data_IF_566479266111
#
_entry.id   IF_566479266111
#
_cell.length_a   1.000
_cell.length_b   1.000
_cell.length_c   1.000
_cell.angle_alpha   90.00
_cell.angle_beta   90.00
_cell.angle_gamma   90.00
#
_symmetry.space_group_name_H-M   'P 1'
#
loop_
_entity.id
_entity.type
_entity.pdbx_description
1 polymer ?
#
# COMPACT_ATOMS: atom_id res chain seq x y z
N UNK A 1 16.25 -3.91 -61.56
CA UNK A 1 15.88 -3.11 -59.84
C UNK A 1 15.03 -4.45 -59.01
N UNK A 2 15.92 -5.29 -58.37
CA UNK A 2 15.38 -6.41 -57.60
C UNK A 2 14.91 -5.73 -56.52
N UNK A 3 13.62 -5.76 -56.28
CA UNK A 3 12.51 -5.50 -55.12
C UNK A 3 11.86 -6.60 -54.28
N UNK A 4 12.73 -7.91 -54.90
CA UNK A 4 12.34 -9.44 -54.40
C UNK A 4 12.70 -9.59 -52.93
N UNK A 5 14.49 -9.06 -52.61
CA UNK A 5 14.72 -9.43 -50.94
C UNK A 5 13.95 -8.67 -49.90
N UNK A 6 13.48 -7.23 -50.51
CA UNK A 6 13.04 -6.67 -49.29
C UNK A 6 11.46 -7.30 -48.93
N UNK A 7 10.85 -7.63 -50.30
CA UNK A 7 9.56 -8.08 -49.71
C UNK A 7 9.78 -9.49 -49.19
N UNK A 8 10.63 -10.37 -49.10
CA UNK A 8 10.99 -11.47 -48.16
C UNK A 8 11.51 -11.46 -46.96
N UNK A 9 11.87 -10.38 -47.29
CA UNK A 9 12.44 -9.82 -45.74
C UNK A 9 11.13 -9.15 -44.49
N UNK A 10 10.37 -8.71 -45.25
CA UNK A 10 8.94 -7.79 -44.70
C UNK A 10 8.43 -9.11 -44.23
N UNK A 11 7.90 -9.84 -44.86
CA UNK A 11 6.76 -10.96 -45.32
C UNK A 11 7.58 -12.05 -43.91
N UNK A 12 8.87 -12.32 -43.31
CA UNK A 12 9.46 -12.73 -42.86
C UNK A 12 9.10 -12.40 -40.97
N UNK A 13 9.85 -10.84 -41.51
CA UNK A 13 9.48 -10.24 -39.83
C UNK A 13 8.07 -10.43 -39.21
N UNK A 14 7.22 -10.02 -40.25
CA UNK A 14 5.29 -10.43 -40.00
C UNK A 14 5.09 -11.76 -39.60
N UNK A 15 5.58 -12.72 -39.97
CA UNK A 15 5.35 -13.72 -39.33
C UNK A 15 6.19 -14.43 -38.47
N UNK A 16 7.33 -13.85 -38.42
CA UNK A 16 8.33 -13.82 -36.87
C UNK A 16 7.27 -13.65 -35.74
N UNK A 17 6.52 -11.70 -36.10
CA UNK A 17 6.07 -10.73 -34.96
C UNK A 17 4.50 -11.65 -35.17
N UNK A 18 3.95 -12.01 -36.22
CA UNK A 18 2.69 -13.18 -35.60
C UNK A 18 2.87 -14.24 -34.77
N UNK A 19 4.10 -15.14 -35.04
CA UNK A 19 4.23 -16.26 -34.07
C UNK A 19 4.68 -15.50 -32.44
N UNK A 20 5.26 -14.66 -32.30
CA UNK A 20 6.10 -14.09 -31.35
C UNK A 20 4.30 -13.56 -30.39
N UNK A 21 3.49 -13.00 -31.07
CA UNK A 21 1.76 -12.36 -30.86
C UNK A 21 1.30 -13.49 -29.83
N UNK A 22 1.41 -14.67 -31.16
CA UNK A 22 0.04 -15.93 -30.68
C UNK A 22 0.73 -16.78 -29.13
N UNK A 23 2.26 -16.95 -29.21
CA UNK A 23 2.89 -17.26 -27.90
C UNK A 23 2.70 -16.59 -26.56
N UNK A 24 2.69 -15.02 -26.66
CA UNK A 24 2.47 -13.96 -25.78
C UNK A 24 1.46 -13.34 -25.25
N UNK A 25 0.38 -13.32 -26.30
CA UNK A 25 -0.95 -13.01 -26.15
C UNK A 25 -1.63 -14.11 -25.26
N UNK A 26 -1.65 -15.27 -25.09
CA UNK A 26 -2.48 -15.91 -23.95
C UNK A 26 -1.85 -15.54 -22.89
N UNK A 27 -0.56 -15.70 -22.64
CA UNK A 27 0.26 -15.35 -21.14
C UNK A 27 -0.30 -13.82 -20.87
N UNK A 28 -0.39 -12.61 -21.97
CA UNK A 28 -1.01 -11.50 -20.87
C UNK A 28 -2.08 -11.25 -21.53
N UNK A 29 -3.49 -12.36 -21.37
CA UNK A 29 -4.90 -12.00 -21.91
C UNK A 29 -5.48 -13.36 -20.38
N UNK A 30 -4.35 -14.05 -19.39
CA UNK A 30 -4.59 -14.50 -18.68
C UNK A 30 -4.61 -13.67 -17.61
N UNK A 31 -5.77 -13.50 -16.86
CA UNK A 31 -6.23 -12.69 -15.91
C UNK A 31 -4.91 -13.52 -14.78
N UNK A 32 -4.12 -12.19 -13.97
CA UNK A 32 -3.44 -13.33 -12.89
C UNK A 32 -5.06 -13.47 -12.20
N UNK A 33 -4.94 -15.03 -12.40
CA UNK A 33 -4.96 -15.37 -10.75
C UNK A 33 -4.30 -15.17 -10.13
N UNK A 34 -5.32 -14.45 -8.85
CA UNK A 34 -4.50 -14.13 -7.70
C UNK A 34 -4.64 -15.82 -6.91
N UNK A 35 -4.30 -16.68 -7.20
CA UNK A 35 -3.38 -17.59 -6.43
C UNK A 35 -2.06 -16.82 -6.33
N UNK A 36 -2.71 -16.35 -4.88
CA UNK A 36 -1.66 -16.27 -3.67
C UNK A 36 -0.41 -17.03 -3.52
N UNK A 37 0.35 -16.53 -4.64
CA UNK A 37 1.75 -17.74 -4.54
C UNK A 37 2.43 -17.52 -3.19
N UNK A 38 1.65 -18.93 -2.65
CA UNK A 38 2.72 -19.21 -1.10
C UNK A 38 3.96 -20.02 -1.53
N UNK A 39 4.61 -19.53 -0.86
CA UNK A 39 5.98 -19.66 -1.01
C UNK A 39 6.22 -21.40 -1.45
N UNK A 40 6.15 -22.17 -2.35
CA UNK A 40 6.45 -22.82 -2.55
C UNK A 40 7.36 -23.79 -1.35
N UNK A 41 6.86 -24.29 -0.77
CA UNK A 41 8.17 -25.65 0.42
C UNK A 41 8.84 -26.11 -0.33
N UNK A 42 10.39 -25.88 0.03
CA UNK A 42 11.05 -26.40 -0.61
C UNK A 42 11.84 -27.01 0.91
N UNK A 43 11.56 -28.71 0.86
CA UNK A 43 12.14 -29.22 2.17
C UNK A 43 10.96 -29.51 2.84
N UNK A 44 10.43 -30.57 3.16
CA UNK A 44 9.10 -30.76 4.35
C UNK A 44 10.45 -31.39 5.27
N UNK A 45 10.28 -30.59 6.46
CA UNK A 45 11.36 -30.44 7.28
C UNK A 45 10.63 -31.29 8.39
N UNK A 46 11.22 -32.46 8.73
CA UNK A 46 10.43 -33.17 9.62
C UNK A 46 11.01 -32.97 11.08
N UNK A 47 11.53 -31.57 11.47
CA UNK A 47 11.79 -30.71 12.64
C UNK A 47 10.30 -30.90 13.42
N UNK A 48 9.91 -31.55 14.58
CA UNK A 48 8.81 -31.42 15.11
C UNK A 48 8.23 -29.64 15.61
N UNK A 49 7.10 -29.26 15.85
CA UNK A 49 6.68 -28.14 15.58
C UNK A 49 6.86 -27.26 16.78
N UNK A 50 7.24 -27.65 18.26
CA UNK A 50 8.00 -27.30 19.33
C UNK A 50 9.35 -26.78 19.29
N UNK A 51 10.04 -27.35 18.07
CA UNK A 51 11.45 -27.09 17.77
C UNK A 51 11.30 -25.89 17.00
N UNK A 52 10.04 -25.89 15.89
CA UNK A 52 10.13 -25.05 14.97
C UNK A 52 10.20 -23.60 15.73
N UNK A 53 9.34 -23.58 16.67
CA UNK A 53 8.17 -22.40 17.65
C UNK A 53 10.03 -22.03 18.36
N UNK A 54 10.78 -22.58 18.88
CA UNK A 54 11.27 -22.28 19.69
C UNK A 54 12.85 -21.87 18.91
N UNK A 55 13.24 -22.28 17.40
CA UNK A 55 13.70 -21.69 16.66
C UNK A 55 13.17 -20.34 16.04
N UNK A 56 11.88 -19.94 16.28
CA UNK A 56 11.38 -19.06 15.41
C UNK A 56 11.32 -17.79 16.45
N UNK A 57 11.38 -18.42 18.05
CA UNK A 57 11.71 -17.14 18.93
C UNK A 57 12.85 -16.49 19.00
N UNK A 58 13.78 -17.40 18.91
CA UNK A 58 15.34 -17.10 19.48
C UNK A 58 16.22 -17.15 17.88
N UNK A 59 15.08 -16.44 16.84
CA UNK A 59 15.81 -16.12 15.66
C UNK A 59 16.16 -14.55 15.39
N UNK A 60 17.15 -14.18 14.63
CA UNK A 60 17.57 -12.96 14.79
C UNK A 60 16.91 -12.07 14.19
N UNK A 61 15.98 -12.19 12.99
CA UNK A 61 15.81 -11.25 12.23
C UNK A 61 13.96 -11.58 11.96
N UNK A 62 13.15 -10.83 11.44
CA UNK A 62 11.82 -11.18 11.56
C UNK A 62 11.67 -12.43 10.05
N UNK A 63 12.89 -12.13 8.99
CA UNK A 63 12.90 -12.74 7.91
C UNK A 63 13.15 -14.87 8.66
N UNK A 64 13.71 -15.10 8.98
CA UNK A 64 13.85 -16.17 9.86
C UNK A 64 12.89 -16.49 10.66
N UNK A 65 12.44 -15.74 11.44
CA UNK A 65 11.14 -15.75 12.56
C UNK A 65 10.30 -16.20 11.56
N UNK A 66 9.87 -15.52 10.57
CA UNK A 66 8.82 -15.98 9.38
C UNK A 66 8.94 -17.37 8.92
N UNK A 67 10.25 -17.19 8.34
CA UNK A 67 10.59 -18.76 7.50
C UNK A 67 10.06 -20.06 8.50
N UNK A 68 11.02 -19.73 10.56
CA UNK A 68 10.25 -20.89 10.90
C UNK A 68 8.50 -21.77 11.30
N UNK A 69 8.23 -20.13 11.63
CA UNK A 69 6.69 -20.00 12.01
C UNK A 69 5.93 -20.79 10.74
N UNK A 70 6.42 -20.54 9.13
CA UNK A 70 5.42 -20.99 8.12
C UNK A 70 5.92 -22.52 8.04
N UNK A 71 6.77 -23.20 8.53
CA UNK A 71 7.66 -24.52 8.56
C UNK A 71 6.29 -25.42 9.84
N UNK A 72 6.17 -24.69 10.57
CA UNK A 72 4.68 -25.76 11.39
C UNK A 72 3.37 -25.68 10.68
N UNK A 73 3.39 -27.08 10.50
CA UNK A 73 2.13 -27.45 10.02
C UNK A 73 0.74 -27.58 10.74
N UNK A 74 0.69 -27.28 11.89
CA UNK A 74 -0.18 -27.70 13.27
C UNK A 74 -0.85 -26.42 13.18
N UNK A 75 -1.63 -25.72 12.74
CA UNK A 75 -1.82 -24.48 12.84
C UNK A 75 -2.96 -23.84 13.82
N UNK A 76 -3.18 -25.20 14.86
CA UNK A 76 -4.16 -24.84 16.01
C UNK A 76 -2.63 -24.36 17.27
N UNK A 77 -1.34 -25.23 16.86
CA UNK A 77 -0.25 -25.53 18.20
C UNK A 77 0.02 -23.83 17.70
N UNK A 78 0.68 -23.35 16.72
CA UNK A 78 0.44 -22.18 16.10
C UNK A 78 0.38 -21.08 16.45
N UNK A 79 -0.77 -21.29 16.53
CA UNK A 79 -2.20 -20.11 17.00
C UNK A 79 -2.17 -19.75 18.36
N UNK A 80 -2.30 -20.76 19.38
CA UNK A 80 -1.86 -21.04 20.43
C UNK A 80 -1.33 -20.50 20.64
N UNK A 81 0.19 -20.39 20.87
CA UNK A 81 1.60 -20.63 20.97
C UNK A 81 1.79 -18.77 20.67
N UNK A 82 1.17 -18.23 19.29
CA UNK A 82 1.63 -16.52 18.73
C UNK A 82 0.35 -15.80 19.70
N UNK A 83 -1.12 -16.22 20.04
CA UNK A 83 -2.18 -15.89 21.12
C UNK A 83 -1.39 -15.87 22.20
N UNK A 84 -0.46 -16.66 22.95
CA UNK A 84 -0.06 -17.31 24.45
C UNK A 84 1.08 -15.84 24.43
N UNK A 85 2.07 -15.94 22.99
CA UNK A 85 3.08 -14.71 23.24
C UNK A 85 2.77 -13.32 22.98
N UNK A 86 1.50 -13.19 22.51
CA UNK A 86 0.91 -11.68 22.07
C UNK A 86 0.23 -11.31 23.56
N UNK A 87 -0.66 -12.38 24.11
CA UNK A 87 -0.98 -12.00 25.20
C UNK A 87 -0.04 -11.54 26.71
N UNK A 88 0.77 -12.10 26.47
CA UNK A 88 2.11 -11.77 27.35
C UNK A 88 3.17 -10.38 27.27
N UNK A 89 2.77 -10.39 25.48
CA UNK A 89 3.10 -8.87 25.40
C UNK A 89 2.33 -7.94 25.73
N UNK A 90 0.97 -7.94 25.81
CA UNK A 90 -0.14 -7.38 26.06
C UNK A 90 -0.24 -6.76 27.61
N UNK A 91 0.11 -7.63 28.40
CA UNK A 91 0.33 -7.69 29.74
C UNK A 91 1.46 -7.04 30.18
N UNK A 92 2.44 -7.66 29.63
CA UNK A 92 4.01 -6.61 30.12
C UNK A 92 3.95 -4.76 29.83
N UNK A 93 2.96 -4.40 31.17
CA UNK A 93 3.31 -2.98 31.28
C UNK A 93 4.10 -2.34 31.30
N UNK A 94 5.84 -2.98 31.18
CA UNK A 94 6.72 -1.94 30.87
C UNK A 94 8.16 -2.32 29.90
N UNK A 95 7.31 -1.83 28.79
CA UNK A 95 7.69 -2.05 27.09
C UNK A 95 8.25 -1.31 26.36
N UNK A 96 9.16 -0.13 27.13
CA UNK A 96 9.64 0.82 26.53
C UNK A 96 11.20 0.78 26.13
N UNK A 97 11.36 0.15 24.86
CA UNK A 97 13.03 -0.43 24.14
C UNK A 97 13.09 -1.73 24.30
N UNK A 98 12.15 -2.34 24.12
CA UNK A 98 11.77 -3.82 23.37
C UNK A 98 13.51 -3.75 22.73
N UNK A 99 14.85 -4.86 22.75
CA UNK A 99 15.10 -4.71 21.85
C UNK A 99 15.19 -5.43 20.02
N UNK A 100 15.62 -4.73 19.46
CA UNK A 100 15.46 -4.89 17.52
C UNK A 100 15.03 -6.51 17.64
N UNK A 101 16.03 -7.10 17.66
CA UNK A 101 15.15 -8.83 18.09
C UNK A 101 13.89 -8.91 18.02
N UNK A 102 13.47 -8.41 19.40
CA UNK A 102 11.88 -8.84 19.92
C UNK A 102 11.29 -7.94 19.29
N UNK A 103 11.37 -6.67 18.62
CA UNK A 103 10.48 -6.19 17.88
C UNK A 103 9.97 -6.74 16.77
N UNK A 104 10.79 -6.99 16.07
CA UNK A 104 11.05 -8.15 14.37
C UNK A 104 10.25 -9.30 14.64
N UNK A 105 10.85 -10.15 15.80
CA UNK A 105 9.77 -11.25 16.48
C UNK A 105 8.21 -11.07 16.75
N UNK A 106 7.78 -10.05 17.31
CA UNK A 106 6.81 -10.16 17.52
C UNK A 106 5.98 -9.21 16.32
N UNK A 107 6.38 -8.57 15.80
CA UNK A 107 6.17 -8.14 14.29
C UNK A 107 5.83 -9.04 13.76
N UNK A 108 6.54 -10.58 13.32
CA UNK A 108 6.01 -11.63 12.90
C UNK A 108 5.30 -12.16 13.59
N UNK A 109 5.04 -11.92 14.67
CA UNK A 109 3.88 -13.17 15.82
C UNK A 109 2.59 -12.48 15.06
N UNK A 110 2.68 -10.78 15.00
CA UNK A 110 1.10 -10.22 14.63
C UNK A 110 0.87 -10.23 13.27
N UNK A 111 1.87 -10.24 12.33
CA UNK A 111 1.01 -10.96 11.00
C UNK A 111 0.82 -12.39 11.03
N UNK A 112 1.62 -13.29 11.52
CA UNK A 112 1.12 -14.47 11.47
C UNK A 112 -0.54 -14.33 12.04
N UNK A 113 -0.60 -13.94 13.28
CA UNK A 113 -2.00 -13.67 14.03
C UNK A 113 -3.03 -13.68 12.98
N UNK A 114 -2.94 -12.33 12.75
CA UNK A 114 -3.68 -11.66 11.47
C UNK A 114 -3.80 -12.79 10.32
N UNK A 115 -3.15 -13.67 10.07
CA UNK A 115 -3.08 -14.38 8.81
C UNK A 115 -3.60 -15.83 9.06
N UNK A 116 -3.70 -15.78 10.79
CA UNK A 116 -4.16 -17.42 11.19
C UNK A 116 -5.77 -16.82 12.01
N UNK A 117 -6.53 -15.84 11.69
CA UNK A 117 -7.69 -15.41 12.28
C UNK A 117 -8.56 -16.17 11.61
N UNK A 118 -9.88 -16.71 12.10
CA UNK A 118 -11.06 -16.93 11.16
C UNK A 118 -12.17 -16.66 12.02
N UNK A 119 -12.02 -15.80 12.81
CA UNK A 119 -13.46 -15.01 13.30
C UNK A 119 -13.18 -13.79 13.66
N UNK A 120 -14.09 -12.95 13.68
CA UNK A 120 -13.59 -11.56 14.82
C UNK A 120 -13.17 -11.68 15.97
N UNK A 121 -13.40 -12.48 16.69
CA UNK A 121 -13.02 -12.69 18.06
C UNK A 121 -11.51 -13.12 18.28
N UNK A 122 -10.80 -13.57 17.14
CA UNK A 122 -9.73 -14.02 16.88
C UNK A 122 -9.12 -12.81 16.72
N UNK A 123 -8.88 -11.66 16.55
CA UNK A 123 -8.70 -10.45 16.49
C UNK A 123 -8.33 -9.67 17.55
N UNK A 124 -9.16 -10.15 18.69
CA UNK A 124 -8.90 -9.45 20.26
C UNK A 124 -7.81 -9.20 20.63
N UNK A 125 -6.52 -9.95 20.58
CA UNK A 125 -5.19 -9.19 20.90
C UNK A 125 -4.62 -8.23 19.69
N UNK A 126 -4.77 -8.45 18.24
CA UNK A 126 -4.32 -7.45 17.27
C UNK A 126 -5.09 -5.69 17.45
N UNK A 127 -6.52 -5.89 17.78
CA UNK A 127 -7.11 -4.73 18.58
C UNK A 127 -6.42 -4.14 19.89
N UNK A 128 -6.03 -4.83 20.69
CA UNK A 128 -5.62 -4.60 22.32
C UNK A 128 -4.18 -3.90 22.01
N UNK A 129 -3.33 -4.86 20.78
CA UNK A 129 -1.99 -4.23 20.64
C UNK A 129 -1.55 -2.64 19.76
N UNK A 130 -2.67 -2.68 18.67
CA UNK A 130 -2.83 -1.39 18.40
C UNK A 130 -2.86 0.08 19.24
N UNK A 131 -3.68 -0.24 20.07
CA UNK A 131 -4.72 0.41 21.03
C UNK A 131 -3.51 0.73 21.94
N UNK A 132 -2.77 0.11 22.32
CA UNK A 132 -1.77 0.21 23.53
C UNK A 132 -0.83 0.77 23.41
N UNK A 133 -1.12 2.36 24.14
CA UNK A 133 -0.32 3.49 24.77
C UNK A 133 0.82 3.23 24.63
N UNK A 134 1.48 2.21 25.58
CA UNK A 134 2.83 2.01 25.75
C UNK A 134 3.93 1.03 24.93
N UNK A 135 3.19 0.52 24.04
CA UNK A 135 3.59 -0.50 22.91
C UNK A 135 4.33 0.76 21.70
N UNK A 136 5.66 0.21 21.57
CA UNK A 136 6.23 1.07 20.69
C UNK A 136 5.33 1.01 18.95
N UNK A 137 5.53 2.25 18.16
CA UNK A 137 5.12 2.40 17.06
C UNK A 137 4.84 1.21 16.03
N UNK A 138 6.29 0.81 16.29
CA UNK A 138 6.17 -0.64 14.71
C UNK A 138 5.50 -1.78 15.65
N UNK A 139 5.35 -1.96 16.34
CA UNK A 139 4.10 -2.83 16.89
C UNK A 139 3.21 -2.66 16.50
N UNK A 140 2.70 -1.40 16.92
CA UNK A 140 1.12 -0.74 16.78
C UNK A 140 0.44 -0.45 15.11
N UNK A 141 1.71 -0.29 14.18
CA UNK A 141 1.85 -0.34 13.26
C UNK A 141 1.10 -1.63 12.43
N UNK A 142 2.56 -3.09 12.94
CA UNK A 142 1.73 -3.76 12.76
C UNK A 142 0.57 -4.32 12.85
N UNK A 143 0.38 -4.44 14.09
CA UNK A 143 -1.16 -4.62 14.63
C UNK A 143 -2.78 -4.08 13.73
N UNK A 144 -2.20 -2.88 13.60
CA UNK A 144 -2.93 -2.23 12.89
C UNK A 144 -3.11 -2.74 11.32
N UNK A 145 -2.44 -2.65 11.11
CA UNK A 145 -2.41 -3.55 9.27
C UNK A 145 -2.96 -4.70 9.36
N UNK A 146 -2.02 -6.07 10.19
CA UNK A 146 -2.36 -6.92 10.40
C UNK A 146 -4.12 -7.58 10.66
N UNK A 147 -4.42 -6.41 11.47
CA UNK A 147 -5.97 -6.36 11.90
C UNK A 147 -6.94 -6.04 11.13
N UNK A 148 -6.73 -4.85 9.79
CA UNK A 148 -7.27 -4.01 8.67
C UNK A 148 -7.12 -5.39 7.42
N UNK A 149 -5.86 -5.91 7.44
CA UNK A 149 -6.32 -6.66 6.20
C UNK A 149 -6.91 -8.31 6.87
N UNK A 150 -6.97 -8.80 7.99
CA UNK A 150 -7.87 -9.70 8.68
C UNK A 150 -9.03 -9.45 8.61
N UNK A 151 -9.69 -8.36 8.88
CA UNK A 151 -11.20 -7.71 8.81
C UNK A 151 -11.60 -7.85 7.18
N UNK A 152 -10.73 -7.65 6.07
CA UNK A 152 -10.89 -7.13 4.52
C UNK A 152 -11.21 -9.01 4.46
N UNK A 153 -9.83 -9.84 4.61
CA UNK A 153 -10.14 -11.26 4.87
C UNK A 153 -11.07 -11.69 4.94
N UNK A 154 -11.74 -11.74 6.18
CA UNK A 154 -12.82 -12.39 6.84
C UNK A 154 -14.17 -11.97 6.42
N UNK A 155 -14.46 -10.52 6.37
CA UNK A 155 -15.56 -9.78 5.71
C UNK A 155 -15.93 -10.46 4.31
N UNK A 156 -14.73 -10.89 3.40
CA UNK A 156 -15.12 -11.47 1.86
C UNK A 156 -15.53 -12.84 1.83
N UNK A 157 -15.42 -13.83 3.43
CA UNK A 157 -16.06 -14.70 3.42
C UNK A 157 -17.15 -14.58 4.03
N UNK A 158 -17.96 -14.05 5.17
CA UNK A 158 -18.59 -14.34 6.31
C UNK A 158 -19.79 -13.06 6.37
N UNK A 159 -19.50 -12.00 5.44
CA UNK A 159 -19.92 -10.37 5.09
C UNK A 159 -20.53 -9.84 6.76
N UNK A 160 -19.40 -10.13 7.84
CA UNK A 160 -20.21 -9.67 8.93
C UNK A 160 -20.06 -8.37 9.02
N UNK A 161 -21.17 -7.34 9.11
CA UNK A 161 -20.97 -6.24 9.51
C UNK A 161 -20.45 -5.74 10.50
N UNK A 162 -20.08 -6.39 11.57
CA UNK A 162 -19.48 -5.68 12.51
C UNK A 162 -18.03 -5.82 12.72
N UNK A 163 -17.22 -6.05 11.46
CA UNK A 163 -16.03 -5.97 10.76
C UNK A 163 -15.88 -5.01 10.58
N UNK A 164 -16.80 -3.87 9.78
CA UNK A 164 -16.76 -3.04 9.77
C UNK A 164 -16.48 -1.89 10.57
N UNK A 165 -17.37 -2.22 11.94
CA UNK A 165 -16.87 -1.56 13.03
C UNK A 165 -15.49 -1.48 13.79
N UNK A 166 -15.27 -2.89 13.57
CA UNK A 166 -14.13 -3.26 14.36
C UNK A 166 -12.89 -2.40 13.61
N UNK A 167 -12.93 -2.70 12.50
CA UNK A 167 -11.82 -1.48 11.46
C UNK A 167 -12.20 -0.02 11.09
N UNK A 168 -13.55 0.16 11.24
CA UNK A 168 -13.95 1.78 11.92
C UNK A 168 -13.25 2.23 12.54
N UNK A 169 -13.38 1.70 13.86
CA UNK A 169 -13.25 1.93 15.52
C UNK A 169 -11.20 2.41 15.52
N UNK A 170 -11.04 1.13 14.93
CA UNK A 170 -9.59 1.33 15.11
C UNK A 170 -8.73 2.38 14.37
N UNK A 171 -8.83 2.51 13.27
CA UNK A 171 -8.37 3.43 12.20
C UNK A 171 -8.73 4.59 12.45
N UNK A 172 -10.37 4.89 13.80
CA UNK A 172 -10.19 6.38 14.13
C UNK A 172 -9.68 6.60 15.47
N UNK A 173 -9.31 5.63 15.69
CA UNK A 173 -8.65 5.92 17.34
C UNK A 173 -7.04 6.13 17.05
N UNK A 174 -6.75 5.44 15.28
CA UNK A 174 -5.56 5.71 15.11
C UNK A 174 -5.04 7.24 14.39
N UNK A 175 -6.32 7.72 13.97
CA UNK A 175 -6.07 9.44 13.37
C UNK A 175 -5.85 10.64 14.30
N UNK A 176 -6.02 10.02 15.94
CA UNK A 176 -5.70 10.98 17.23
C UNK A 176 -4.37 10.91 17.36
N UNK A 177 -3.48 10.04 17.00
CA UNK A 177 -2.31 10.02 16.94
C UNK A 177 -1.17 10.89 16.28
N UNK A 178 -1.65 11.88 16.11
CA UNK A 178 -0.56 13.12 15.16
C UNK A 178 0.50 13.50 15.70
N UNK A 179 1.52 13.55 14.63
CA UNK A 179 2.95 13.41 14.42
C UNK A 179 3.45 11.97 14.55
N UNK A 180 2.98 10.83 14.07
CA UNK A 180 3.19 9.37 14.20
C UNK A 180 3.17 8.88 12.84
N UNK A 181 3.79 7.97 12.55
CA UNK A 181 3.54 7.36 11.54
C UNK A 181 2.25 6.39 10.96
N UNK A 182 1.60 6.12 12.59
CA UNK A 182 0.25 5.74 12.73
C UNK A 182 -0.90 6.17 12.24
N UNK A 183 -0.84 7.45 11.79
CA UNK A 183 -1.91 8.59 11.09
C UNK A 183 -1.73 8.44 9.69
N UNK A 184 -0.32 7.98 9.04
CA UNK A 184 -0.28 7.63 7.62
C UNK A 184 -0.98 6.82 7.27
N UNK A 185 -0.99 5.73 8.25
CA UNK A 185 -1.19 4.42 8.21
C UNK A 185 -2.86 3.81 8.44
N UNK A 186 -3.27 4.88 8.85
CA UNK A 186 -4.73 5.37 9.54
C UNK A 186 -5.53 5.40 7.93
N UNK A 187 -4.80 6.76 6.74
CA UNK A 187 -5.13 7.06 5.68
C UNK A 187 -5.26 5.98 4.62
N UNK A 188 -4.03 5.04 4.78
CA UNK A 188 -3.70 4.03 3.68
C UNK A 188 -4.87 2.74 4.49
N UNK A 189 -5.21 2.55 5.63
CA UNK A 189 -6.45 1.60 6.27
C UNK A 189 -7.85 2.23 4.99
N UNK A 190 -7.87 3.40 5.40
CA UNK A 190 -9.27 3.76 4.68
C UNK A 190 -9.25 3.99 3.16
N UNK A 191 -8.52 3.76 2.27
CA UNK A 191 -7.48 3.82 1.14
C UNK A 191 -7.92 1.99 1.00
N UNK A 192 -7.39 1.46 1.94
CA UNK A 192 -7.28 -0.50 1.68
C UNK A 192 -9.06 -0.99 1.57
N UNK A 193 -9.66 -0.38 2.62
CA UNK A 193 -10.97 -0.71 2.81
C UNK A 193 -11.68 -0.19 1.81
N UNK A 194 -11.87 0.52 1.11
CA UNK A 194 -12.23 1.37 -0.49
C UNK A 194 -11.94 0.21 -1.30
N UNK A 195 -11.09 0.00 -1.60
CA UNK A 195 -10.67 -0.71 -2.53
C UNK A 195 -10.71 -1.99 -2.48
N UNK A 196 -11.91 -2.43 -1.15
CA UNK A 196 -12.23 -4.11 -1.11
C UNK A 196 -13.60 -4.01 -0.63
N UNK A 197 -14.26 -2.78 -1.66
CA UNK A 197 -15.79 -2.47 -0.95
C UNK A 197 -16.42 -2.89 0.34
N UNK A 198 -15.39 -2.21 1.23
CA UNK A 198 -15.69 -2.37 2.85
C UNK A 198 -15.62 -0.85 3.34
N UNK A 199 -15.94 0.15 2.47
CA UNK A 199 -16.08 1.53 3.31
C UNK A 199 -17.58 1.89 2.76
N UNK A 200 -17.87 1.90 3.56
CA UNK A 200 -19.72 2.78 3.35
C UNK A 200 -19.59 4.05 2.92
N UNK A 201 -20.53 4.89 2.14
CA UNK A 201 -20.80 5.87 1.35
C UNK A 201 -20.19 7.53 2.62
N UNK A 202 -20.61 7.07 3.37
CA UNK A 202 -20.57 8.56 4.75
C UNK A 202 -19.40 8.10 4.92
N UNK A 203 -18.31 7.03 5.16
CA UNK A 203 -16.98 7.25 5.92
C UNK A 203 -16.38 7.49 4.51
N UNK A 204 -16.53 7.18 2.93
CA UNK A 204 -15.69 7.81 2.23
C UNK A 204 -15.72 9.16 1.85
N UNK A 205 -17.22 9.81 2.05
CA UNK A 205 -17.08 11.15 2.14
C UNK A 205 -16.31 11.95 3.52
N UNK A 206 -16.49 11.19 4.53
CA UNK A 206 -15.36 11.78 5.70
C UNK A 206 -13.95 11.47 5.35
N UNK A 207 -13.56 10.57 4.88
CA UNK A 207 -12.13 10.36 4.56
C UNK A 207 -11.58 11.52 3.52
N UNK A 208 -12.38 11.42 2.32
CA UNK A 208 -11.85 12.61 1.12
C UNK A 208 -11.86 13.32 2.16
N UNK A 209 -12.69 14.22 2.89
CA UNK A 209 -12.33 15.47 3.54
C UNK A 209 -11.27 15.44 4.36
N UNK A 210 -10.80 14.46 5.32
CA UNK A 210 -9.84 13.96 5.93
C UNK A 210 -8.26 14.43 5.40
N UNK A 211 -8.43 13.74 4.07
CA UNK A 211 -7.26 13.80 3.03
C UNK A 211 -7.14 15.05 1.99
N UNK A 212 -7.85 15.49 2.11
CA UNK A 212 -7.79 17.10 1.59
C UNK A 212 -7.20 18.08 2.65
N UNK A 213 -7.93 17.69 3.60
CA UNK A 213 -7.56 18.45 4.39
C UNK A 213 -5.92 18.50 5.54
N UNK A 214 -5.72 17.02 4.90
CA UNK A 214 -4.27 17.10 5.65
C UNK A 214 -3.38 17.37 4.29
N UNK A 215 -3.46 17.31 3.36
CA UNK A 215 -2.29 17.78 2.09
C UNK A 215 -2.35 19.50 2.22
N UNK A 216 -3.27 20.12 2.96
CA UNK A 216 -3.71 21.52 2.95
C UNK A 216 -3.36 22.02 4.23
N UNK A 217 -3.35 21.43 5.53
CA UNK A 217 -2.66 21.61 6.57
C UNK A 217 -1.26 21.63 6.66
N UNK A 218 -0.99 22.81 7.58
CA UNK A 218 0.42 23.49 7.39
C UNK A 218 1.47 22.43 8.65
N UNK A 219 0.40 22.05 9.60
CA UNK A 219 0.94 21.24 10.93
C UNK A 219 1.01 19.25 10.57
N UNK A 220 0.76 19.18 9.04
CA UNK A 220 0.54 17.91 8.79
C UNK A 220 2.15 17.60 8.26
N UNK A 221 2.62 16.29 8.96
CA UNK A 221 4.02 15.68 8.54
C UNK A 221 4.27 15.37 7.13
N UNK A 222 5.11 15.70 6.56
CA UNK A 222 5.91 15.48 5.71
C UNK A 222 5.10 13.94 4.67
N UNK A 223 5.43 13.05 5.58
CA UNK A 223 5.14 11.22 5.24
C UNK A 223 3.40 11.44 5.22
N UNK A 224 2.50 12.08 6.26
CA UNK A 224 1.82 11.93 5.85
C UNK A 224 0.84 12.47 4.69
N UNK A 225 1.54 14.33 4.00
CA UNK A 225 0.96 14.45 2.69
C UNK A 225 1.40 13.91 1.88
N UNK A 226 2.75 13.34 1.60
CA UNK A 226 3.02 12.34 0.89
C UNK A 226 1.62 11.00 0.58
N UNK A 227 1.69 10.31 1.72
CA UNK A 227 0.63 9.18 2.08
C UNK A 227 -1.07 9.71 1.23
N UNK A 228 -1.43 10.93 1.10
CA UNK A 228 -2.62 11.60 0.86
C UNK A 228 -2.42 12.19 -0.42
N UNK A 229 -1.02 12.58 -0.97
CA UNK A 229 -0.72 13.12 -2.06
C UNK A 229 -0.98 11.73 -3.15
N UNK A 230 0.15 10.80 -2.88
CA UNK A 230 -0.27 8.99 -3.31
C UNK A 230 -1.73 8.80 -3.78
N UNK A 231 -2.35 8.50 -3.08
CA UNK A 231 -4.04 8.35 -2.69
C UNK A 231 -4.85 9.50 -3.48
N UNK A 232 -4.73 10.37 -3.67
CA UNK A 232 -5.52 11.55 -4.19
C UNK A 232 -4.55 11.50 -5.70
N UNK A 233 -3.66 10.97 -6.49
CA UNK A 233 -3.16 10.69 -7.74
C UNK A 233 -3.80 9.51 -8.08
N UNK A 234 -4.57 9.01 -7.47
CA UNK A 234 -5.58 7.51 -8.25
C UNK A 234 -6.60 8.15 -9.11
N UNK A 235 -6.89 7.46 -10.07
CA UNK A 235 -7.73 8.06 -11.26
C UNK A 235 -8.90 8.45 -10.81
N UNK A 236 -9.67 7.79 -9.41
CA UNK A 236 -11.08 7.88 -8.83
C UNK A 236 -11.09 9.11 -7.70
N UNK A 237 -9.90 9.58 -7.08
CA UNK A 237 -9.69 10.91 -6.12
C UNK A 237 -9.12 12.24 -6.91
N UNK A 238 -8.46 12.29 -8.38
CA UNK A 238 -8.10 13.15 -8.51
C UNK A 238 -8.65 14.53 -9.07
N UNK A 239 -10.21 14.05 -9.27
CA UNK A 239 -11.07 15.43 -9.06
C UNK A 239 -11.15 15.81 -7.78
N UNK A 240 -10.85 15.43 -6.77
CA UNK A 240 -11.44 15.70 -5.00
C UNK A 240 -10.30 17.44 -4.85
N UNK A 241 -9.09 16.61 -5.47
CA UNK A 241 -7.76 18.16 -5.01
C UNK A 241 -7.84 19.21 -5.94
N UNK A 242 -8.07 20.77 -6.12
CA UNK A 242 -8.08 21.86 -6.32
C UNK A 242 -7.17 22.19 -6.85
N UNK A 243 -6.59 22.48 -8.36
CA UNK A 243 -5.39 22.76 -8.23
C UNK A 243 -4.61 23.95 -7.44
N UNK A 244 -5.58 24.78 -7.73
CA UNK A 244 -4.74 26.35 -6.87
C UNK A 244 -4.52 26.03 -5.21
N UNK A 245 -4.97 24.64 -4.13
CA UNK A 245 -4.73 24.06 -3.43
C UNK A 245 -3.26 23.50 -3.53
N UNK A 246 -3.11 22.48 -5.13
CA UNK A 246 -1.64 22.17 -4.97
C UNK A 246 -0.71 23.10 -5.34
N UNK A 247 -1.09 24.39 -6.34
CA UNK A 247 0.47 25.16 -6.09
C UNK A 247 0.70 26.16 -5.43
N UNK A 248 -0.67 26.29 -4.27
CA UNK A 248 0.03 26.95 -2.75
C UNK A 248 0.88 25.48 -2.23
N UNK A 249 0.41 24.75 -1.98
CA UNK A 249 1.30 23.51 -1.30
C UNK A 249 2.70 23.51 -1.91
N UNK A 250 2.82 23.78 -3.12
CA UNK A 250 3.89 23.17 -4.04
C UNK A 250 4.78 24.37 -3.85
N UNK A 251 4.59 26.01 -3.68
CA UNK A 251 5.47 27.02 -3.20
C UNK A 251 5.92 26.78 -1.91
N UNK A 252 4.77 26.52 -1.18
CA UNK A 252 4.97 26.58 0.40
C UNK A 252 6.15 25.53 1.21
N UNK A 253 6.32 24.44 0.70
CA UNK A 253 6.95 23.16 0.59
C UNK A 253 8.43 22.94 0.79
N UNK A 254 9.06 23.22 1.34
CA UNK A 254 10.63 23.12 1.25
C UNK A 254 11.02 21.86 0.68
N UNK A 255 10.35 20.42 0.51
CA UNK A 255 10.42 19.35 0.51
C UNK A 255 10.15 18.98 -1.22
N UNK A 256 11.23 18.42 -1.47
CA UNK A 256 11.79 18.05 -2.85
C UNK A 256 10.66 16.51 -3.18
N UNK A 257 10.14 16.02 -2.41
CA UNK A 257 9.92 14.98 -2.68
C UNK A 257 8.14 14.88 -2.37
N UNK A 258 7.73 15.86 -1.45
CA UNK A 258 6.31 16.50 -1.91
C UNK A 258 6.33 17.44 -3.29
N UNK A 259 7.23 18.06 -3.70
CA UNK A 259 6.90 18.74 -4.69
C UNK A 259 6.98 17.86 -5.86
N UNK A 260 8.20 16.75 -5.89
CA UNK A 260 7.89 15.60 -6.67
C UNK A 260 6.60 15.22 -6.77
N UNK A 261 5.43 14.61 -5.74
CA UNK A 261 4.56 13.80 -5.96
C UNK A 261 3.40 14.69 -6.93
N UNK A 262 3.52 16.44 -6.27
CA UNK A 262 2.64 17.26 -6.67
C UNK A 262 2.74 17.40 -8.76
N UNK A 263 3.83 17.31 -8.43
CA UNK A 263 4.04 17.21 -10.16
C UNK A 263 3.48 16.15 -11.23
N UNK A 264 3.66 14.74 -10.11
CA UNK A 264 3.31 13.97 -10.54
C UNK A 264 1.51 14.18 -10.49
N UNK A 265 1.31 14.29 -9.90
CA UNK A 265 -0.44 14.38 -9.81
C UNK A 265 -0.74 15.31 -10.87
N UNK A 266 -0.13 16.07 -11.30
CA UNK A 266 -0.73 17.38 -12.47
C UNK A 266 -0.12 16.43 -13.70
N UNK A 267 0.80 15.73 -13.93
CA UNK A 267 0.85 14.88 -14.83
C UNK A 267 0.13 13.63 -15.59
N UNK A 268 -0.72 13.58 -14.23
CA UNK A 268 -1.70 12.57 -13.79
C UNK A 268 -3.15 13.18 -14.49
N UNK A 269 -3.50 14.22 -13.91
CA UNK A 269 -4.61 14.79 -14.54
C UNK A 269 -4.77 15.64 -15.33
N UNK A 270 -3.77 15.61 -15.81
CA UNK A 270 -3.72 16.42 -17.29
C UNK A 270 -4.29 17.92 -17.65
N UNK A 271 -4.13 18.42 -16.64
CA UNK A 271 -5.00 19.50 -16.29
C UNK A 271 -3.93 20.48 -17.68
N UNK A 272 -4.52 21.66 -18.45
CA UNK A 272 -3.99 22.36 -19.20
C UNK A 272 -3.12 23.91 -19.27
N UNK A 273 -3.88 24.12 -17.78
CA UNK A 273 -3.98 25.16 -16.88
C UNK A 273 -2.31 25.00 -16.34
N UNK A 274 -2.29 23.77 -15.93
CA UNK A 274 -1.43 23.60 -14.67
C UNK A 274 0.29 23.70 -15.85
N UNK A 275 0.12 23.40 -17.33
CA UNK A 275 1.34 23.89 -18.62
C UNK A 275 1.88 25.23 -18.11
N UNK A 276 0.98 25.88 -18.57
CA UNK A 276 1.10 27.56 -18.43
C UNK A 276 1.97 27.87 -17.02
N UNK A 277 1.28 27.35 -16.18
CA UNK A 277 1.42 27.79 -14.53
C UNK A 277 3.24 27.15 -14.39
N UNK A 278 3.40 25.74 -14.83
CA UNK A 278 4.71 25.25 -14.46
C UNK A 278 5.93 26.52 -15.35
N UNK A 279 5.54 26.33 -16.49
CA UNK A 279 6.10 27.69 -17.29
C UNK A 279 6.88 28.64 -16.95
N UNK A 280 5.94 29.42 -15.78
CA UNK A 280 6.24 31.04 -15.13
C UNK A 280 7.16 30.42 -14.07
N UNK A 281 7.59 29.59 -13.62
CA UNK A 281 8.30 29.40 -12.22
C UNK A 281 9.46 28.92 -12.47
N UNK A 282 9.82 29.73 -11.58
CA UNK A 282 11.51 29.39 -11.63
C UNK A 282 11.74 27.57 -10.31
N UNK A 283 12.82 26.84 -11.18
CA UNK A 283 13.41 25.76 -10.39
C UNK A 283 13.96 25.93 -8.92
N UNK A 284 13.37 25.31 -8.12
CA UNK A 284 14.44 25.82 -6.89
C UNK A 284 15.78 25.07 -6.30
N UNK A 285 15.99 24.02 -7.27
CA UNK A 285 17.34 23.15 -7.43
C UNK A 285 17.09 22.61 -8.59
N UNK A 286 18.37 21.85 -9.12
CA UNK A 286 18.30 21.15 -10.51
C UNK A 286 17.90 19.99 -10.71
N UNK A 287 17.26 19.65 -9.02
CA UNK A 287 16.42 18.22 -8.99
C UNK A 287 14.97 18.59 -9.43
N UNK A 288 14.37 19.57 -8.91
CA UNK A 288 13.21 20.11 -9.24
C UNK A 288 13.43 20.59 -10.83
N UNK A 289 14.09 21.34 -10.97
CA UNK A 289 14.10 22.04 -12.81
C UNK A 289 14.02 20.52 -13.57
N UNK A 290 14.77 19.41 -13.05
CA UNK A 290 14.75 18.39 -14.13
C UNK A 290 13.08 17.68 -13.98
N UNK A 291 12.55 17.45 -13.07
CA UNK A 291 11.17 17.05 -12.79
C UNK A 291 10.28 18.26 -13.24
N UNK A 292 10.59 19.33 -13.09
CA UNK A 292 9.42 19.82 -13.99
C UNK A 292 9.48 20.15 -15.79
N UNK A 293 10.56 19.87 -16.31
CA UNK A 293 10.83 19.77 -17.91
C UNK A 293 10.13 18.68 -18.09
N UNK A 294 10.29 17.18 -17.40
CA UNK A 294 9.56 16.17 -17.53
C UNK A 294 8.09 16.32 -17.46
N UNK A 295 7.58 16.97 -16.83
CA UNK A 295 5.77 17.47 -16.10
C UNK A 295 5.78 17.62 -17.32
N UNK A 296 6.45 18.69 -17.90
CA UNK A 296 6.01 20.03 -18.88
C UNK A 296 5.80 18.82 -20.15
N UNK A 297 6.51 18.06 -20.85
CA UNK A 297 7.27 17.04 -21.65
C UNK A 297 5.79 16.12 -21.61
N UNK A 298 5.73 15.56 -20.67
CA UNK A 298 4.20 14.81 -20.36
C UNK A 298 3.12 15.57 -20.53
N UNK A 299 2.95 17.08 -19.97
CA UNK A 299 1.50 17.37 -20.43
C UNK A 299 1.32 17.65 -21.79
N UNK A 300 2.70 18.01 -22.36
CA UNK A 300 2.62 18.33 -24.06
C UNK A 300 2.26 17.26 -24.87
N UNK A 301 2.60 16.21 -24.48
CA UNK A 301 2.45 14.76 -25.59
C UNK A 301 0.94 14.44 -25.34
N UNK A 302 -0.03 14.35 -23.92
CA UNK A 302 -1.21 14.45 -23.54
C UNK A 302 -1.75 15.17 -24.57
N UNK A 303 -1.47 16.46 -24.82
CA UNK A 303 -2.46 17.42 -25.60
C UNK A 303 -2.22 17.00 -27.16
N UNK A 304 -1.21 16.33 -27.51
CA UNK A 304 -1.48 16.22 -29.35
C UNK A 304 -2.09 14.73 -29.82
N UNK A 305 -2.68 13.87 -29.05
CA UNK A 305 -4.06 13.05 -28.95
C UNK A 305 -5.15 13.81 -29.29
N UNK A 306 -5.05 14.20 -30.77
CA UNK A 306 -6.56 14.75 -31.43
C UNK A 306 -7.08 13.71 -32.58
N UNK A 307 -8.35 13.59 -32.70
CA UNK A 307 -9.09 12.32 -33.19
C UNK A 307 -8.66 11.91 -34.97
N UNK A 308 -8.57 10.97 -35.03
CA UNK A 308 -8.38 10.39 -36.49
C UNK A 308 -9.84 10.18 -36.61
N UNK A 309 -10.13 11.39 -37.69
CA UNK A 309 -11.83 11.13 -37.65
C UNK A 309 -12.35 10.23 -38.59
N UNK A 310 -13.50 9.94 -38.17
CA UNK A 310 -14.64 9.58 -38.96
C UNK A 310 -15.18 10.77 -39.76
N UNK A 311 -14.26 10.95 -40.95
CA UNK A 311 -15.44 11.40 -42.02
C UNK A 311 -16.34 10.11 -42.64
N UNK A 312 -17.57 10.91 -43.17
CA UNK A 312 -18.53 10.13 -43.81
C UNK A 312 -18.16 9.49 -44.92
#
# INVERSE_FOLDING_TARGET
MRRKPILILCTLNAVVAVVVLGICLPKLLAKPSQQITQPQSKAKTDTPAPELWAKAINASDARETLFYLNQIEDQAFKKAQIETALQQLISDTATPGLPLNRLNTYSSFITICGQLAQSRDDLDSLILLAQQQTLSITLKEAALRSCIEACVRLYQIDQDPLLHATAYNLIDSTYTEQGTSLSDLAYQADWHLHNNDMLSDERLERFQQKLLGAVQAPDSTQSTQLVCLNILNTPSNQHLASNEALYDLYERTPSNDTKASILSFFVNKKDPGTEIWLSERQATSPRIEQLQLTALEALRSSGEEQPVGNIH
#
